data_IF_755737175703
#
_entry.id   IF_755737175703
#
_cell.length_a   1.000
_cell.length_b   1.000
_cell.length_c   1.000
_cell.angle_alpha   90.00
_cell.angle_beta   90.00
_cell.angle_gamma   90.00
#
_symmetry.space_group_name_H-M   'P 1'
#
loop_
_entity.id
_entity.type
_entity.pdbx_description
1 polymer ?
#
# COMPACT_ATOMS: atom_id res chain seq x y z
N UNK A 1 47.46 -19.44 -4.86
CA UNK A 1 46.05 -20.23 -4.49
C UNK A 1 45.11 -18.92 -3.96
N UNK A 2 44.58 -17.88 -4.45
CA UNK A 2 43.53 -17.21 -4.07
C UNK A 2 42.24 -17.50 -3.87
N UNK A 3 41.93 -17.57 -2.66
CA UNK A 3 40.52 -17.73 -2.76
C UNK A 3 39.59 -16.54 -3.36
N UNK A 4 38.84 -17.23 -4.34
CA UNK A 4 37.60 -15.97 -4.90
C UNK A 4 36.83 -15.89 -3.89
N UNK A 5 37.40 -14.44 -3.22
CA UNK A 5 36.44 -13.72 -2.38
C UNK A 5 34.70 -13.29 -3.59
N UNK A 6 33.89 -14.36 -2.53
CA UNK A 6 32.56 -14.17 -3.88
C UNK A 6 32.28 -13.06 -3.48
N UNK A 7 32.44 -12.08 -4.86
CA UNK A 7 31.81 -10.42 -4.96
C UNK A 7 29.86 -10.83 -4.73
N UNK A 8 29.54 -10.96 -3.83
CA UNK A 8 27.75 -11.04 -3.63
C UNK A 8 27.15 -9.54 -4.55
N UNK A 9 27.62 -8.69 -4.59
CA UNK A 9 27.27 -7.52 -5.70
C UNK A 9 26.95 -8.41 -6.62
N UNK A 10 28.29 -9.10 -7.06
CA UNK A 10 28.39 -9.05 -8.78
C UNK A 10 26.82 -10.81 -8.91
N UNK A 11 27.02 -11.41 -7.60
CA UNK A 11 26.30 -12.87 -7.85
C UNK A 11 24.83 -12.14 -7.66
N UNK A 12 24.51 -11.49 -7.21
CA UNK A 12 23.03 -10.87 -7.03
C UNK A 12 22.63 -10.06 -8.30
N UNK A 13 23.53 -9.25 -8.94
CA UNK A 13 23.21 -8.79 -9.98
C UNK A 13 23.46 -10.08 -11.14
N UNK A 14 23.85 -10.70 -10.96
CA UNK A 14 24.00 -12.05 -11.60
C UNK A 14 22.29 -13.03 -11.62
N UNK A 15 22.05 -13.24 -10.18
CA UNK A 15 20.92 -13.87 -9.79
C UNK A 15 19.41 -13.22 -10.17
N UNK A 16 19.80 -11.40 -10.29
CA UNK A 16 18.40 -10.81 -10.80
C UNK A 16 18.49 -10.22 -12.20
N UNK A 17 19.58 -10.94 -13.13
CA UNK A 17 19.57 -11.01 -14.39
C UNK A 17 18.52 -12.29 -14.97
N UNK A 18 19.11 -13.46 -14.29
CA UNK A 18 18.22 -14.47 -14.24
C UNK A 18 17.25 -14.34 -14.00
N UNK A 19 17.05 -14.13 -12.80
CA UNK A 19 15.44 -14.03 -12.62
C UNK A 19 14.39 -12.73 -13.58
N UNK A 20 15.01 -11.67 -13.97
CA UNK A 20 14.22 -11.02 -14.90
C UNK A 20 14.35 -11.64 -16.20
N UNK A 21 14.76 -12.17 -16.73
CA UNK A 21 15.24 -12.67 -17.94
C UNK A 21 14.17 -13.50 -18.56
N UNK A 22 14.44 -14.55 -16.62
CA UNK A 22 13.09 -15.68 -17.28
C UNK A 22 11.75 -15.68 -16.49
N UNK A 23 11.62 -14.38 -16.51
CA UNK A 23 10.54 -13.68 -15.60
C UNK A 23 10.13 -14.89 -14.38
N UNK A 24 11.44 -15.04 -13.25
CA UNK A 24 11.29 -15.89 -11.82
C UNK A 24 10.76 -14.92 -10.56
N UNK A 25 9.34 -14.70 -10.53
CA UNK A 25 8.80 -14.27 -10.06
C UNK A 25 9.53 -14.27 -8.18
N UNK A 26 9.87 -15.73 -7.92
CA UNK A 26 10.31 -16.06 -6.46
C UNK A 26 11.59 -15.82 -6.76
N UNK A 27 12.85 -15.28 -7.03
CA UNK A 27 14.02 -15.51 -7.18
C UNK A 27 14.01 -14.11 -7.12
N UNK A 28 13.46 -13.38 -8.16
CA UNK A 28 13.27 -11.49 -8.57
C UNK A 28 12.90 -11.08 -7.03
N UNK A 29 11.94 -11.16 -6.83
CA UNK A 29 11.44 -10.75 -5.34
C UNK A 29 12.09 -11.05 -4.07
N UNK A 30 12.81 -12.77 -3.95
CA UNK A 30 14.46 -13.08 -3.16
C UNK A 30 15.36 -11.79 -2.87
N UNK A 31 15.63 -11.68 -4.43
CA UNK A 31 16.87 -11.12 -4.79
C UNK A 31 17.10 -9.17 -4.33
N UNK A 32 15.77 -9.02 -4.48
CA UNK A 32 15.23 -7.12 -4.16
C UNK A 32 14.50 -7.03 -2.97
N UNK A 33 15.05 -7.70 -1.74
CA UNK A 33 14.35 -8.38 -0.20
C UNK A 33 15.12 -6.73 0.02
N UNK A 34 14.42 -6.11 1.48
CA UNK A 34 14.66 -5.31 1.96
C UNK A 34 14.37 -5.80 3.67
N UNK A 35 14.40 -6.90 4.21
CA UNK A 35 14.21 -7.27 5.47
C UNK A 35 15.61 -7.28 6.23
N UNK A 36 16.00 -6.88 6.88
CA UNK A 36 16.99 -7.13 7.72
C UNK A 36 17.28 -8.32 8.44
N UNK A 37 16.35 -8.87 8.77
CA UNK A 37 16.52 -10.00 9.34
C UNK A 37 17.09 -11.29 8.07
N UNK A 38 17.08 -10.83 7.30
CA UNK A 38 17.39 -12.18 6.08
C UNK A 38 19.15 -11.81 6.50
N UNK A 39 19.35 -13.25 6.47
CA UNK A 39 21.05 -12.82 6.55
C UNK A 39 21.70 -12.97 5.06
N UNK A 40 20.79 -13.21 4.48
CA UNK A 40 21.65 -12.71 2.54
C UNK A 40 21.38 -11.23 2.57
N UNK A 41 20.65 -10.64 2.76
CA UNK A 41 20.46 -9.07 2.93
C UNK A 41 21.81 -8.85 3.79
N UNK A 42 22.18 -9.06 5.10
CA UNK A 42 22.78 -8.61 5.98
C UNK A 42 24.46 -9.07 5.26
N UNK A 43 24.45 -10.09 5.46
CA UNK A 43 25.98 -10.21 4.17
C UNK A 43 26.50 -9.27 2.67
N UNK A 44 25.40 -9.02 2.53
CA UNK A 44 25.66 -8.01 1.26
C UNK A 44 25.89 -6.36 1.82
N UNK A 45 24.76 -6.26 2.67
CA UNK A 45 25.27 -4.73 3.72
C UNK A 45 26.42 -4.77 3.97
N UNK A 46 27.35 -5.75 4.59
CA UNK A 46 28.26 -5.75 5.28
C UNK A 46 29.72 -5.73 4.12
N UNK A 47 29.46 -6.69 2.62
CA UNK A 47 30.49 -6.04 1.83
C UNK A 47 29.94 -4.79 1.01
N UNK A 48 28.74 -4.42 1.07
CA UNK A 48 28.99 -2.78 0.46
C UNK A 48 29.28 -1.43 1.45
N UNK A 49 29.42 -1.62 2.86
CA UNK A 49 30.42 -0.74 3.59
C UNK A 49 31.85 -0.45 3.22
N UNK A 50 32.34 -1.22 2.14
CA UNK A 50 34.00 -1.50 2.15
C UNK A 50 34.00 -0.78 0.44
N UNK A 51 32.42 -0.96 -0.66
CA UNK A 51 32.65 -0.08 -1.82
C UNK A 51 31.84 1.22 -1.91
N UNK A 52 32.91 1.73 -3.02
CA UNK A 52 32.23 3.37 -3.33
C UNK A 52 31.30 3.50 -3.96
N UNK A 53 30.47 4.18 -4.27
CA UNK A 53 29.40 4.44 -4.98
C UNK A 53 29.91 4.18 -6.46
N UNK A 54 30.77 4.69 -7.10
CA UNK A 54 31.37 4.29 -8.65
C UNK A 54 31.31 2.70 -8.60
N UNK A 55 32.36 2.13 -7.46
CA UNK A 55 32.29 0.76 -7.50
C UNK A 55 30.87 -0.24 -8.09
N UNK A 56 29.91 0.17 -7.21
CA UNK A 56 28.58 -0.40 -7.44
C UNK A 56 28.42 -0.23 -8.76
N UNK A 57 28.04 1.01 -9.00
CA UNK A 57 27.55 1.25 -10.06
C UNK A 57 28.38 0.86 -11.47
N UNK A 58 29.56 0.80 -11.07
CA UNK A 58 30.47 0.07 -12.29
C UNK A 58 30.57 -1.78 -12.43
N UNK A 59 30.26 -1.72 -11.28
CA UNK A 59 29.72 -3.66 -11.15
C UNK A 59 28.17 -4.03 -11.44
N UNK A 60 27.59 -2.90 -11.52
CA UNK A 60 26.02 -3.40 -11.43
C UNK A 60 25.69 -2.82 -13.11
N UNK A 61 26.46 -1.94 -14.04
CA UNK A 61 26.30 -1.96 -15.10
C UNK A 61 26.71 -2.79 -16.26
N UNK A 62 27.85 -3.40 -15.64
CA UNK A 62 29.03 -3.92 -16.34
C UNK A 62 28.47 -5.64 -16.55
N UNK A 63 27.14 -5.73 -15.89
CA UNK A 63 26.46 -6.86 -15.50
C UNK A 63 24.81 -6.61 -15.87
N UNK A 64 24.34 -5.96 -15.84
CA UNK A 64 22.34 -5.64 -16.45
C UNK A 64 22.70 -4.83 -17.19
N UNK A 65 23.43 -3.54 -17.37
CA UNK A 65 23.19 -2.29 -18.54
C UNK A 65 22.60 -3.11 -20.04
N UNK A 66 23.24 -4.25 -20.74
CA UNK A 66 23.04 -4.66 -21.63
C UNK A 66 21.33 -5.65 -21.97
N UNK A 67 20.99 -5.61 -20.76
CA UNK A 67 20.01 -6.66 -20.52
C UNK A 67 18.67 -5.51 -20.34
N UNK A 68 19.23 -4.71 -19.56
CA UNK A 68 18.07 -3.46 -19.44
C UNK A 68 18.58 -2.42 -18.61
N UNK A 69 18.62 -1.31 -19.05
CA UNK A 69 19.07 0.21 -18.30
C UNK A 69 18.54 0.23 -17.59
N UNK A 70 17.08 0.27 -17.26
CA UNK A 70 16.49 0.49 -16.55
C UNK A 70 16.56 -0.54 -14.84
N UNK A 71 16.60 -2.34 -15.20
CA UNK A 71 17.22 -2.76 -14.47
C UNK A 71 18.21 -2.71 -13.45
N UNK A 72 19.12 -2.32 -14.68
CA UNK A 72 20.62 -1.74 -13.93
C UNK A 72 20.35 -0.66 -12.82
N UNK A 73 19.41 0.71 -13.34
CA UNK A 73 19.47 1.51 -12.42
C UNK A 73 18.72 1.28 -11.08
N UNK A 74 17.60 0.39 -11.29
CA UNK A 74 17.14 -0.24 -10.36
C UNK A 74 17.80 -0.87 -9.24
N UNK A 75 18.61 -1.73 -9.37
CA UNK A 75 19.18 -2.59 -8.52
C UNK A 75 20.60 -1.90 -8.06
N UNK A 76 21.33 -0.83 -9.27
CA UNK A 76 22.04 0.16 -8.40
C UNK A 76 21.33 0.84 -7.01
N UNK A 77 20.44 1.26 -7.37
CA UNK A 77 19.63 2.08 -6.13
C UNK A 77 19.29 1.23 -5.27
N UNK A 78 19.06 0.09 -5.44
CA UNK A 78 18.64 -1.37 -4.29
C UNK A 78 20.00 -1.18 -3.47
N UNK A 79 20.94 -1.16 -3.84
CA UNK A 79 22.24 -1.78 -3.29
C UNK A 79 22.53 -0.13 -2.20
N UNK A 80 22.47 1.15 -3.15
CA UNK A 80 22.40 2.49 -2.19
C UNK A 80 21.41 2.82 -0.93
N UNK A 81 20.35 2.04 -1.28
CA UNK A 81 19.21 1.52 -0.38
C UNK A 81 19.95 0.69 0.85
N UNK A 82 20.32 -0.29 0.76
CA UNK A 82 21.08 -0.93 1.32
C UNK A 82 22.24 -0.64 2.25
N UNK A 83 22.85 0.45 1.62
CA UNK A 83 23.72 0.99 2.19
C UNK A 83 22.83 1.83 3.67
N UNK A 84 22.07 2.50 3.32
CA UNK A 84 20.93 3.23 4.46
C UNK A 84 20.35 2.64 5.30
N UNK A 85 19.95 1.92 4.79
CA UNK A 85 18.64 1.01 5.75
C UNK A 85 18.70 0.82 6.74
N UNK A 86 19.62 0.30 7.64
CA UNK A 86 19.85 0.26 8.99
C UNK A 86 20.66 1.97 10.01
N UNK A 87 20.25 2.86 8.80
CA UNK A 87 20.63 4.05 9.95
C UNK A 87 19.83 4.61 10.34
N UNK A 88 19.80 5.03 11.49
CA UNK A 88 19.01 5.66 12.87
C UNK A 88 17.87 6.34 11.88
N UNK A 89 18.46 7.62 11.16
CA UNK A 89 18.34 8.46 10.45
C UNK A 89 16.85 8.33 9.45
N UNK A 90 15.73 8.00 9.73
CA UNK A 90 14.64 7.20 8.78
C UNK A 90 14.31 7.68 7.71
N UNK A 91 14.37 9.58 8.06
CA UNK A 91 14.12 10.45 6.38
C UNK A 91 14.87 9.98 5.79
N UNK A 92 16.50 10.15 5.80
CA UNK A 92 17.67 9.50 5.05
C UNK A 92 16.95 8.33 4.21
N UNK A 93 16.82 7.22 5.14
CA UNK A 93 16.28 5.66 4.80
C UNK A 93 14.87 5.74 3.81
N UNK A 94 13.75 6.52 4.18
CA UNK A 94 13.17 6.99 3.31
C UNK A 94 13.46 7.33 2.19
N UNK A 95 14.21 8.42 1.51
CA UNK A 95 14.42 8.83 0.36
C UNK A 95 15.37 8.19 -0.21
N UNK A 96 16.13 6.92 0.68
CA UNK A 96 16.84 6.00 -0.47
C UNK A 96 15.86 5.13 -0.99
N UNK A 97 15.06 4.90 -0.08
CA UNK A 97 13.80 3.87 -0.76
C UNK A 97 12.91 4.22 -1.78
N UNK A 98 12.66 5.54 -1.46
CA UNK A 98 11.65 6.03 -2.69
C UNK A 98 12.63 6.34 -3.65
N UNK A 99 13.58 6.97 -3.67
CA UNK A 99 14.55 6.59 -5.11
C UNK A 99 14.36 5.17 -5.47
N UNK A 100 14.99 4.17 -4.76
CA UNK A 100 15.18 3.12 -5.10
C UNK A 100 13.38 2.56 -5.66
N UNK A 101 12.25 2.79 -5.13
CA UNK A 101 11.27 2.32 -5.40
C UNK A 101 10.69 2.61 -6.98
N UNK A 102 11.73 4.31 -6.93
CA UNK A 102 11.12 5.13 -8.03
C UNK A 102 11.66 4.54 -9.51
N UNK A 103 12.76 4.29 -9.16
CA UNK A 103 13.62 3.27 -10.53
C UNK A 103 13.55 1.84 -11.09
N UNK A 104 12.26 1.35 -10.11
CA UNK A 104 11.54 -0.01 -10.08
C UNK A 104 10.39 0.62 -11.19
N UNK A 105 9.68 1.81 -11.21
CA UNK A 105 8.47 1.74 -11.88
C UNK A 105 8.59 1.86 -13.42
N UNK A 106 10.28 2.67 -14.42
CA UNK A 106 10.47 2.20 -15.49
C UNK A 106 10.42 0.45 -15.89
N UNK A 107 11.16 -0.15 -14.92
CA UNK A 107 11.10 -1.80 -15.05
C UNK A 107 9.82 -2.29 -15.36
N UNK A 108 9.00 -1.72 -14.14
CA UNK A 108 7.30 -2.53 -14.33
C UNK A 108 6.63 -2.16 -15.71
N UNK A 109 6.90 -0.99 -16.03
CA UNK A 109 6.29 -0.50 -17.18
C UNK A 109 6.27 -0.78 -18.67
N UNK A 110 7.62 -2.21 -18.63
CA UNK A 110 7.58 -3.38 -19.54
C UNK A 110 7.04 -4.15 -19.93
N UNK A 111 7.03 -5.16 -20.99
CA UNK A 111 6.14 -5.47 -21.25
C UNK A 111 6.44 -7.20 -20.50
N UNK A 112 5.38 -8.17 -20.48
CA UNK A 112 5.45 -9.01 -19.62
C UNK A 112 6.18 -9.64 -18.19
N UNK A 113 5.74 -7.95 -17.49
CA UNK A 113 6.50 -7.85 -15.77
C UNK A 113 5.29 -8.50 -15.06
N UNK A 114 4.53 -9.23 -15.00
CA UNK A 114 3.80 -9.78 -14.33
C UNK A 114 4.26 -10.34 -12.66
N UNK A 115 5.48 -10.92 -13.17
CA UNK A 115 6.04 -11.41 -11.99
C UNK A 115 6.84 -10.46 -11.29
N UNK A 116 6.60 -9.33 -11.17
CA UNK A 116 7.03 -8.42 -10.65
C UNK A 116 6.17 -7.63 -9.67
N UNK A 117 4.49 -8.13 -9.31
CA UNK A 117 3.77 -7.68 -8.87
C UNK A 117 3.50 -7.85 -7.94
N UNK A 118 4.44 -9.33 -7.42
CA UNK A 118 4.23 -9.20 -5.53
C UNK A 118 5.31 -8.16 -5.03
N UNK A 119 6.68 -8.50 -5.70
CA UNK A 119 7.58 -7.37 -4.93
C UNK A 119 7.14 -6.33 -4.94
N UNK A 120 6.61 -5.30 -6.22
CA UNK A 120 6.00 -4.27 -6.06
C UNK A 120 5.40 -4.19 -4.97
N UNK A 121 4.07 -4.98 -4.56
CA UNK A 121 3.16 -4.86 -3.35
C UNK A 121 3.38 -5.05 -2.47
N UNK A 122 4.70 -5.67 -2.03
CA UNK A 122 5.63 -5.58 -0.47
C UNK A 122 6.23 -4.74 -0.41
N UNK A 123 7.42 -3.81 -1.47
CA UNK A 123 7.67 -2.52 -1.61
C UNK A 123 6.64 -1.53 -1.36
N UNK A 124 5.39 -1.47 -1.75
CA UNK A 124 4.30 -0.67 -2.12
C UNK A 124 3.76 -0.53 -0.48
N UNK A 125 3.53 -1.28 0.22
CA UNK A 125 3.22 -1.10 1.86
C UNK A 125 4.45 -0.46 2.34
N UNK A 126 5.55 -1.37 2.52
CA UNK A 126 6.53 -0.50 2.99
C UNK A 126 7.05 0.80 2.46
N UNK A 127 6.94 1.13 1.94
CA UNK A 127 6.74 2.91 1.23
C UNK A 127 5.65 4.01 2.31
N UNK A 128 4.76 3.20 2.46
CA UNK A 128 4.08 3.69 2.69
C UNK A 128 4.23 3.54 4.29
N UNK A 129 4.18 2.48 4.87
CA UNK A 129 4.66 2.41 6.63
C UNK A 129 5.71 3.17 6.89
N UNK A 130 7.46 3.35 6.09
CA UNK A 130 7.75 4.13 6.38
C UNK A 130 7.71 5.34 6.17
N UNK A 131 6.69 6.22 5.01
CA UNK A 131 6.20 7.28 5.16
C UNK A 131 5.91 7.58 6.74
N UNK A 132 4.80 6.91 7.17
CA UNK A 132 3.87 7.36 8.47
C UNK A 132 5.07 7.17 9.36
N UNK A 133 5.68 6.53 9.22
CA UNK A 133 6.87 6.32 10.43
C UNK A 133 8.00 7.80 10.13
N UNK A 134 7.93 7.82 9.47
CA UNK A 134 8.92 9.73 9.38
C UNK A 134 7.55 11.04 9.60
N UNK A 135 6.86 10.56 8.94
CA UNK A 135 5.55 11.85 8.94
C UNK A 135 5.16 11.98 11.14
N UNK A 136 5.47 10.92 11.35
CA UNK A 136 4.96 11.01 12.76
C UNK A 136 6.14 11.76 13.99
N UNK A 137 7.31 11.74 13.32
CA UNK A 137 8.48 12.93 13.99
C UNK A 137 8.03 14.37 13.86
N UNK A 138 7.04 14.69 13.05
CA UNK A 138 6.19 15.87 13.36
C UNK A 138 6.44 16.67 11.77
N UNK A 139 6.61 16.02 10.64
CA UNK A 139 5.84 16.61 9.59
C UNK A 139 4.94 17.20 9.10
N UNK A 140 4.49 18.28 8.81
CA UNK A 140 3.45 18.91 8.22
C UNK A 140 3.40 19.75 6.97
N UNK A 141 2.43 19.26 6.64
CA UNK A 141 1.77 19.53 4.67
C UNK A 141 2.77 19.14 3.50
N UNK A 142 3.15 19.86 2.59
CA UNK A 142 4.00 19.13 1.31
C UNK A 142 5.03 18.48 2.29
N UNK A 143 5.68 19.10 3.67
CA UNK A 143 6.84 17.93 3.94
C UNK A 143 6.80 16.82 4.06
N UNK A 144 5.50 16.26 4.49
CA UNK A 144 5.10 15.28 4.89
C UNK A 144 5.83 13.83 3.48
N UNK A 145 6.52 13.23 4.16
CA UNK A 145 6.60 12.10 3.23
C UNK A 145 5.59 11.22 2.62
N UNK A 146 4.80 11.07 3.16
CA UNK A 146 3.39 10.67 2.77
C UNK A 146 3.13 10.79 1.28
N UNK A 147 3.29 12.54 0.94
CA UNK A 147 2.70 12.88 -0.19
C UNK A 147 3.39 12.08 -1.45
N UNK A 148 5.41 12.04 -1.29
CA UNK A 148 5.90 11.35 -1.99
C UNK A 148 5.33 9.52 -2.24
N UNK A 149 4.70 9.24 -1.06
CA UNK A 149 4.63 8.22 -1.62
C UNK A 149 3.14 7.52 -2.22
N UNK A 150 2.61 8.69 -2.41
CA UNK A 150 1.05 8.82 -2.91
C UNK A 150 1.35 8.84 -4.47
N UNK A 151 2.26 10.23 -4.64
CA UNK A 151 3.12 10.15 -5.99
C UNK A 151 2.92 8.89 -6.65
N UNK A 152 4.04 8.00 -5.92
CA UNK A 152 4.60 7.38 -6.49
C UNK A 152 3.67 5.72 -6.66
N UNK A 153 2.80 5.68 -5.62
CA UNK A 153 1.26 4.43 -5.63
C UNK A 153 0.85 4.99 -6.82
N UNK A 154 0.44 6.22 -6.98
CA UNK A 154 0.18 6.92 -8.20
C UNK A 154 0.17 6.45 -10.29
N UNK A 155 1.55 6.34 -10.12
CA UNK A 155 2.51 6.06 -11.06
C UNK A 155 2.02 4.49 -11.39
N UNK A 156 2.59 3.72 -10.47
CA UNK A 156 2.35 2.35 -10.39
C UNK A 156 0.69 1.94 -10.44
N UNK A 157 -0.03 2.74 -9.89
CA UNK A 157 -1.49 2.34 -10.68
C UNK A 157 -1.73 3.09 -11.90
N UNK A 158 -1.25 3.65 -12.50
CA UNK A 158 -1.47 3.96 -13.63
C UNK A 158 -1.03 2.70 -14.65
N UNK A 159 0.36 2.86 -14.40
CA UNK A 159 0.92 1.61 -15.12
C UNK A 159 -0.16 -0.02 -14.80
N UNK A 160 -0.67 -0.43 -14.08
CA UNK A 160 -1.29 -1.51 -14.02
C UNK A 160 -2.72 -1.21 -14.55
N UNK A 161 -3.26 0.11 -14.56
CA UNK A 161 -4.44 0.11 -15.28
C UNK A 161 -4.49 0.06 -16.47
N UNK A 162 -3.14 0.69 -17.08
CA UNK A 162 -2.84 0.72 -18.52
C UNK A 162 -2.79 -0.77 -18.91
N UNK A 163 -2.10 -1.81 -18.54
CA UNK A 163 -2.04 -3.23 -19.00
C UNK A 163 -3.61 -3.76 -19.47
N UNK A 164 -3.07 -4.18 -20.68
CA UNK A 164 -4.59 -4.47 -21.63
C UNK A 164 -4.96 -6.40 -21.59
N UNK A 165 -3.52 -7.02 -20.89
CA UNK A 165 -3.57 -8.23 -20.88
C UNK A 165 -5.27 -8.90 -20.12
N UNK A 166 -5.46 -9.98 -20.66
CA UNK A 166 -6.00 -10.86 -19.67
C UNK A 166 -5.94 -11.25 -17.89
N UNK A 167 -7.09 -10.93 -17.17
CA UNK A 167 -6.82 -10.58 -15.97
C UNK A 167 -5.82 -11.53 -15.75
N UNK A 168 -5.84 -13.11 -16.08
CA UNK A 168 -4.83 -13.87 -15.46
C UNK A 168 -3.39 -13.65 -15.40
N UNK A 169 -3.40 -12.64 -16.55
CA UNK A 169 -1.74 -12.48 -17.31
C UNK A 169 -1.45 -11.06 -17.32
N UNK A 170 -2.05 -10.49 -15.88
CA UNK A 170 -2.14 -9.11 -16.28
C UNK A 170 -1.48 -7.85 -14.98
N UNK A 171 -1.04 -7.34 -14.60
CA UNK A 171 -0.53 -6.72 -13.90
C UNK A 171 -1.63 -5.85 -12.91
N UNK A 172 -2.50 -6.20 -13.39
CA UNK A 172 -3.71 -5.49 -12.38
C UNK A 172 -4.46 -6.35 -11.45
N UNK A 173 -3.69 -7.48 -11.60
CA UNK A 173 -3.53 -8.04 -10.06
C UNK A 173 -3.51 -7.76 -9.11
N UNK A 174 -2.62 -7.20 -9.28
CA UNK A 174 -1.95 -5.94 -7.98
C UNK A 174 -3.02 -4.00 -7.98
N UNK A 175 -3.55 -4.22 -8.77
CA UNK A 175 -4.39 -2.68 -8.55
C UNK A 175 -5.22 -2.13 -7.31
N UNK A 176 -5.85 -3.43 -7.03
CA UNK A 176 -6.77 -3.02 -5.59
C UNK A 176 -5.80 -2.63 -4.32
N UNK A 177 -4.62 -3.71 -4.57
CA UNK A 177 -3.59 -2.99 -2.95
C UNK A 177 -2.92 -1.95 -3.13
N UNK A 178 -2.75 -1.21 -4.57
CA UNK A 178 -1.96 0.02 -4.60
C UNK A 178 -3.53 0.65 -4.42
N UNK A 179 -4.03 0.82 -4.94
CA UNK A 179 -5.34 1.72 -4.61
C UNK A 179 -5.92 1.68 -3.03
N UNK A 180 -5.63 0.69 -2.17
CA UNK A 180 -6.60 0.47 -0.95
C UNK A 180 -5.15 1.09 0.24
N UNK A 181 -3.74 1.65 -0.22
CA UNK A 181 -2.51 2.17 -0.03
C UNK A 181 -2.80 3.64 -0.47
N UNK A 182 -3.46 4.11 -1.69
CA UNK A 182 -3.32 5.14 -1.82
C UNK A 182 -4.40 6.53 -1.34
N UNK A 183 -5.41 5.16 -1.20
CA UNK A 183 -6.72 5.70 -0.19
C UNK A 183 -6.00 6.14 1.24
N UNK A 184 -5.36 4.99 1.45
CA UNK A 184 -5.05 4.97 3.39
C UNK A 184 -4.01 6.29 3.37
N UNK A 185 -3.20 6.69 2.42
CA UNK A 185 -2.13 7.83 2.05
C UNK A 185 -3.30 8.85 2.41
N UNK A 186 -3.96 9.20 1.18
CA UNK A 186 -5.35 10.51 0.98
C UNK A 186 -5.86 11.10 2.37
N UNK A 187 -6.28 9.53 2.83
CA UNK A 187 -7.31 9.70 4.13
C UNK A 187 -6.05 10.41 5.70
N UNK A 188 -5.26 9.68 5.16
CA UNK A 188 -4.31 10.23 6.47
C UNK A 188 -3.68 11.64 5.91
N UNK A 189 -3.82 12.31 4.66
CA UNK A 189 -3.15 13.54 4.70
C UNK A 189 -4.65 14.30 4.60
N UNK A 190 -5.44 14.04 5.07
CA UNK A 190 -6.74 14.92 4.94
C UNK A 190 -7.02 15.36 3.27
N UNK A 191 -6.78 14.66 2.16
CA UNK A 191 -6.56 14.89 0.61
C UNK A 191 -7.62 13.96 -0.10
N UNK A 192 -8.59 13.72 0.84
CA UNK A 192 -9.93 12.94 0.30
C UNK A 192 -10.24 13.17 -1.01
N UNK A 193 -10.38 13.85 -1.37
CA UNK A 193 -10.97 14.65 -3.02
C UNK A 193 -10.34 13.86 -4.28
N UNK A 194 -8.62 13.23 -3.67
CA UNK A 194 -7.53 12.09 -4.73
C UNK A 194 -8.43 11.29 -4.58
N UNK A 195 -9.06 10.90 -3.86
CA UNK A 195 -9.67 9.22 -4.36
C UNK A 195 -10.59 9.30 -5.60
N UNK A 196 -11.12 10.41 -6.01
CA UNK A 196 -11.98 10.50 -7.25
C UNK A 196 -11.41 9.90 -8.23
N UNK A 197 -10.32 10.42 -8.28
CA UNK A 197 -9.30 9.64 -9.60
C UNK A 197 -9.41 8.14 -9.92
N UNK A 198 -8.68 7.95 -8.92
CA UNK A 198 -8.49 5.93 -8.55
C UNK A 198 -10.06 5.69 -8.89
N UNK A 199 -10.84 5.36 -8.13
CA UNK A 199 -12.44 5.45 -8.41
C UNK A 199 -12.79 5.38 -9.66
N UNK A 200 -12.53 6.74 -9.90
CA UNK A 200 -13.45 7.24 -11.50
C UNK A 200 -12.85 5.79 -12.92
N UNK A 201 -11.24 5.83 -12.39
CA UNK A 201 -10.33 4.62 -13.26
C UNK A 201 -10.33 3.72 -13.26
N UNK A 202 -10.57 2.92 -12.26
CA UNK A 202 -11.26 1.84 -11.82
C UNK A 202 -12.61 1.51 -12.11
N UNK A 203 -13.59 2.52 -12.62
CA UNK A 203 -14.99 2.18 -13.19
C UNK A 203 -14.66 1.76 -14.30
N UNK A 204 -13.78 2.97 -14.60
CA UNK A 204 -13.71 2.73 -16.74
C UNK A 204 -12.89 2.08 -17.02
N UNK A 205 -11.95 1.17 -16.44
CA UNK A 205 -11.31 -0.22 -16.29
C UNK A 205 -12.43 -1.32 -16.33
N UNK A 206 -13.22 -0.91 -16.09
CA UNK A 206 -14.44 -2.14 -15.67
C UNK A 206 -13.93 -3.54 -15.14
N UNK A 207 -13.07 -2.88 -13.94
CA UNK A 207 -12.31 -4.29 -13.26
C UNK A 207 -13.02 -4.73 -12.09
N UNK A 208 -13.44 -6.07 -12.25
CA UNK A 208 -14.43 -6.49 -11.20
C UNK A 208 -13.70 -6.58 -9.66
N UNK A 209 -14.01 -6.15 -8.81
CA UNK A 209 -13.49 -6.03 -7.62
C UNK A 209 -13.63 -7.79 -6.81
N UNK A 210 -15.14 -8.10 -7.22
CA UNK A 210 -15.29 -9.63 -6.92
C UNK A 210 -14.25 -10.64 -7.11
N UNK A 211 -13.52 -10.19 -8.24
CA UNK A 211 -11.76 -11.53 -7.99
C UNK A 211 -10.78 -11.24 -7.79
N UNK A 212 -11.24 -10.12 -6.72
CA UNK A 212 -9.79 -9.77 -5.86
C UNK A 212 -10.28 -10.77 -4.38
N UNK A 213 -9.11 -10.43 -3.18
CA UNK A 213 -9.27 -11.81 -2.18
C UNK A 213 -10.09 -10.54 -1.47
N UNK A 214 -10.65 -11.31 -0.31
CA UNK A 214 -11.68 -10.61 0.36
C UNK A 214 -11.47 -9.21 1.13
N UNK A 215 -10.46 -9.39 1.87
CA UNK A 215 -9.33 -8.75 2.73
C UNK A 215 -9.56 -7.06 1.84
N UNK A 216 -8.70 -7.30 0.55
CA UNK A 216 -8.82 -6.09 -0.29
C UNK A 216 -9.70 -5.18 -0.71
N UNK A 217 -10.95 -6.41 -0.99
CA UNK A 217 -12.50 -5.67 -1.38
C UNK A 217 -12.93 -4.99 -0.02
N UNK A 218 -13.07 -5.71 1.69
CA UNK A 218 -13.44 -4.97 2.60
C UNK A 218 -12.50 -3.70 2.45
N UNK A 219 -11.44 -3.70 2.40
CA UNK A 219 -10.55 -2.45 2.35
C UNK A 219 -11.22 -1.30 1.78
N UNK A 220 -11.52 -1.90 0.30
CA UNK A 220 -11.47 -0.90 -0.37
C UNK A 220 -12.89 -0.38 -0.22
N UNK A 221 -14.03 -1.67 -0.02
CA UNK A 221 -15.52 -0.98 0.38
C UNK A 221 -15.30 0.11 1.46
N UNK A 222 -14.67 -0.07 2.37
CA UNK A 222 -14.37 0.98 3.76
C UNK A 222 -13.84 2.08 3.18
N UNK A 223 -12.96 2.03 2.64
CA UNK A 223 -12.63 3.52 1.78
C UNK A 223 -13.74 4.36 1.09
N UNK A 224 -14.10 3.31 0.29
CA UNK A 224 -15.85 4.38 -0.52
C UNK A 224 -16.67 4.77 -0.04
N UNK A 225 -17.59 4.06 1.52
CA UNK A 225 -17.90 4.34 2.30
C UNK A 225 -17.99 5.34 2.70
N UNK A 226 -16.34 5.68 3.31
CA UNK A 226 -16.01 6.63 4.03
C UNK A 226 -15.94 7.46 2.95
N UNK A 227 -15.13 7.69 1.74
CA UNK A 227 -15.57 8.47 0.83
C UNK A 227 -17.20 9.32 0.34
N UNK A 228 -17.99 8.33 0.23
CA UNK A 228 -19.31 8.39 0.04
C UNK A 228 -20.12 9.33 1.18
N UNK A 229 -19.25 9.31 2.65
CA UNK A 229 -20.48 9.84 3.60
C UNK A 229 -19.70 11.30 3.40
N UNK A 230 -18.16 11.43 3.41
CA UNK A 230 -17.19 12.67 3.25
C UNK A 230 -18.38 13.76 2.21
N UNK A 231 -19.10 13.32 0.71
CA UNK A 231 -19.73 13.82 0.54
C UNK A 231 -21.33 13.52 0.43
N UNK A 232 -21.64 13.15 1.78
CA UNK A 232 -22.93 13.19 2.08
C UNK A 232 -24.11 12.05 1.28
N UNK A 233 -23.37 11.50 0.65
CA UNK A 233 -24.26 9.99 0.06
C UNK A 233 -24.35 8.96 0.95
N UNK A 234 -25.52 9.42 1.65
CA UNK A 234 -25.40 8.34 2.62
C UNK A 234 -25.87 7.06 2.53
N UNK A 235 -26.70 6.74 1.17
CA UNK A 235 -26.99 5.23 1.44
C UNK A 235 -25.87 4.95 0.46
N UNK A 236 -25.10 5.02 -0.19
CA UNK A 236 -23.99 4.21 -0.91
C UNK A 236 -22.95 4.35 0.33
N UNK A 237 -22.76 5.29 1.18
CA UNK A 237 -22.21 4.95 2.50
C UNK A 237 -22.59 3.70 3.09
N UNK A 238 -23.83 3.53 3.64
CA UNK A 238 -24.42 2.51 4.11
C UNK A 238 -24.16 1.23 3.49
N UNK A 239 -24.12 1.59 1.88
CA UNK A 239 -24.55 -0.19 1.47
C UNK A 239 -22.79 -0.46 1.12
N UNK A 240 -21.72 0.07 1.11
CA UNK A 240 -20.37 0.27 1.36
C UNK A 240 -19.58 -0.52 2.46
N UNK A 241 -19.93 0.40 3.53
CA UNK A 241 -19.50 0.10 5.16
C UNK A 241 -20.32 -1.24 5.55
N UNK A 242 -21.77 -1.42 5.03
CA UNK A 242 -22.39 -2.83 5.61
C UNK A 242 -21.77 -4.09 5.15
N UNK A 243 -21.44 -4.12 3.73
CA UNK A 243 -20.42 -4.59 3.39
C UNK A 243 -19.17 -4.90 4.08
N UNK A 244 -18.43 -4.06 4.05
CA UNK A 244 -17.30 -4.22 4.80
C UNK A 244 -17.02 -4.87 5.90
N UNK A 245 -18.38 -4.57 6.70
CA UNK A 245 -18.51 -5.15 8.10
C UNK A 245 -18.98 -6.80 8.30
N UNK A 246 -19.88 -6.94 6.92
CA UNK A 246 -20.04 -8.17 6.90
C UNK A 246 -19.45 -9.41 6.38
N UNK A 247 -18.09 -8.27 5.68
CA UNK A 247 -17.28 -9.40 5.04
C UNK A 247 -15.94 -9.63 6.19
N UNK A 248 -15.55 -8.68 6.63
CA UNK A 248 -14.82 -8.91 7.63
C UNK A 248 -14.85 -9.97 8.66
N UNK A 249 -14.20 -10.47 8.69
CA UNK A 249 -13.88 -11.62 9.34
C UNK A 249 -14.08 -11.93 11.08
N UNK A 250 -14.63 -12.60 11.92
CA UNK A 250 -15.11 -11.96 13.17
C UNK A 250 -14.01 -11.64 14.07
N UNK A 251 -12.86 -12.59 13.87
CA UNK A 251 -11.94 -12.12 14.58
C UNK A 251 -10.87 -11.02 14.51
N UNK A 252 -11.01 -10.50 13.43
CA UNK A 252 -10.48 -9.25 13.00
C UNK A 252 -11.69 -8.14 13.71
N UNK A 253 -11.59 -7.97 15.18
CA UNK A 253 -12.25 -7.19 16.18
C UNK A 253 -12.04 -5.95 15.66
N UNK A 254 -10.68 -5.23 15.67
CA UNK A 254 -10.62 -3.52 15.33
C UNK A 254 -11.16 -3.44 14.16
N UNK A 255 -10.62 -3.94 12.97
CA UNK A 255 -11.21 -3.83 11.81
C UNK A 255 -12.98 -3.87 11.45
N UNK A 256 -13.14 -4.46 12.50
CA UNK A 256 -15.03 -4.24 12.62
C UNK A 256 -15.77 -3.37 13.04
N UNK A 257 -14.65 -2.91 14.43
CA UNK A 257 -15.05 -1.24 15.08
C UNK A 257 -14.14 -0.23 14.86
N UNK A 258 -13.65 -0.32 13.35
CA UNK A 258 -13.16 0.74 12.91
C UNK A 258 -14.36 1.03 11.88
N UNK A 259 -14.52 -0.06 10.99
CA UNK A 259 -15.88 -0.04 9.52
C UNK A 259 -17.21 0.16 10.58
N UNK A 260 -17.02 0.05 12.17
CA UNK A 260 -18.64 0.22 12.87
C UNK A 260 -18.60 2.28 13.03
N UNK A 261 -17.45 2.66 13.86
CA UNK A 261 -16.90 4.08 13.70
C UNK A 261 -18.18 5.18 12.80
N UNK A 262 -17.87 4.51 11.34
CA UNK A 262 -18.75 5.18 10.16
C UNK A 262 -20.10 4.47 10.27
N UNK A 263 -20.22 3.40 9.87
CA UNK A 263 -21.55 2.72 9.61
C UNK A 263 -22.51 3.08 10.71
N UNK A 264 -21.98 3.03 11.90
CA UNK A 264 -23.35 3.28 13.06
C UNK A 264 -23.84 5.32 13.13
N UNK A 265 -23.03 6.17 12.57
CA UNK A 265 -23.36 7.08 12.32
C UNK A 265 -24.26 7.54 11.02
N UNK A 266 -23.86 6.92 9.86
CA UNK A 266 -24.30 6.81 9.02
C UNK A 266 -25.60 6.21 9.00
N UNK A 267 -25.94 4.88 9.53
CA UNK A 267 -26.89 4.70 10.00
C UNK A 267 -28.33 5.11 10.74
N UNK A 268 -27.65 6.00 11.51
CA UNK A 268 -28.68 6.60 12.56
C UNK A 268 -29.09 8.07 11.61
N UNK A 269 -27.78 8.67 11.04
CA UNK A 269 -28.81 10.00 9.53
C UNK A 269 -29.85 9.17 8.64
N UNK A 270 -29.87 8.03 9.08
CA UNK A 270 -30.92 7.51 7.79
C UNK A 270 -32.00 6.83 9.12
N UNK A 271 -31.92 7.46 10.00
CA UNK A 271 -32.96 6.53 10.89
C UNK A 271 -32.99 5.25 11.59
N UNK A 272 -31.62 4.69 11.73
CA UNK A 272 -31.70 3.30 12.14
C UNK A 272 -30.74 3.46 13.20
N UNK A 273 -31.41 2.82 14.32
CA UNK A 273 -30.54 3.43 16.08
C UNK A 273 -29.71 1.54 16.03
N UNK A 274 -28.09 1.90 16.30
CA UNK A 274 -27.97 0.55 16.78
C UNK A 274 -28.34 -0.51 18.15
N UNK A 275 -27.82 -1.43 18.16
CA UNK A 275 -28.68 -2.05 18.72
C UNK A 275 -27.33 -2.02 20.41
N UNK A 276 -27.90 -2.34 21.34
CA UNK A 276 -26.76 -2.14 22.90
C UNK A 276 -25.84 -3.26 22.39
N UNK A 277 -26.05 -4.82 22.25
CA UNK A 277 -25.67 -5.44 22.03
C UNK A 277 -24.53 -5.38 21.56
N UNK A 278 -24.87 -4.36 19.75
CA UNK A 278 -23.41 -4.49 18.93
C UNK A 278 -22.50 -3.42 19.14
N UNK A 279 -23.01 -2.35 20.36
CA UNK A 279 -22.52 -1.23 21.16
C UNK A 279 -21.30 -2.12 21.84
N UNK A 280 -22.15 -2.98 22.73
CA UNK A 280 -21.32 -3.67 23.86
C UNK A 280 -19.60 -5.03 23.19
N UNK A 281 -20.15 -5.13 22.03
CA UNK A 281 -19.22 -6.17 21.43
C UNK A 281 -17.87 -5.01 21.20
N UNK A 282 -18.40 -4.03 20.68
CA UNK A 282 -17.25 -3.45 20.12
C UNK A 282 -16.93 -2.33 20.65
N UNK A 283 -17.06 -2.49 21.80
CA UNK A 283 -16.57 -0.93 23.01
C UNK A 283 -16.85 0.11 22.14
N UNK A 284 -18.20 0.46 21.92
CA UNK A 284 -18.93 1.18 21.60
C UNK A 284 -20.02 2.22 22.05
N UNK A 285 -20.07 1.69 23.32
CA UNK A 285 -20.92 2.34 23.86
C UNK A 285 -21.31 4.01 24.86
N UNK A 286 -19.63 3.90 24.96
CA UNK A 286 -19.60 5.18 25.31
C UNK A 286 -19.45 6.15 24.43
N UNK A 287 -19.16 6.00 23.39
CA UNK A 287 -19.25 7.50 21.89
C UNK A 287 -20.77 7.50 21.89
N UNK A 288 -21.47 6.23 21.93
CA UNK A 288 -22.59 6.81 20.91
C UNK A 288 -24.30 6.74 22.27
N UNK A 289 -23.56 7.04 23.40
CA UNK A 289 -24.76 6.70 24.56
C UNK A 289 -25.67 8.01 24.70
N UNK A 290 -24.94 8.81 24.83
CA UNK A 290 -25.51 10.40 25.06
C UNK A 290 -26.80 10.79 23.40
N UNK A 291 -25.57 10.28 22.47
CA UNK A 291 -26.45 10.63 21.50
C UNK A 291 -27.82 9.64 20.44
N UNK A 292 -27.51 8.11 21.29
CA UNK A 292 -29.16 7.70 21.69
C UNK A 292 -30.19 7.87 22.08
N UNK A 293 -29.61 8.21 23.57
CA UNK A 293 -30.90 8.72 24.61
C UNK A 293 -31.09 10.00 24.15
N UNK A 294 -30.58 11.08 23.52
CA UNK A 294 -30.97 12.61 23.09
C UNK A 294 -32.26 12.05 22.06
N UNK A 295 -32.18 11.15 20.67
CA UNK A 295 -32.67 10.91 19.74
C UNK A 295 -34.08 9.62 20.16
N UNK A 296 -34.06 9.21 21.43
CA UNK A 296 -35.28 8.30 21.58
C UNK A 296 -36.17 9.40 22.55
N UNK A 297 -35.50 10.44 23.07
CA UNK A 297 -36.25 11.46 23.55
C UNK A 297 -37.37 11.91 23.06
N UNK A 298 -36.41 12.77 21.82
CA UNK A 298 -37.21 13.19 20.97
C UNK A 298 -38.24 12.45 20.61
N UNK A 299 -37.78 11.49 19.75
CA UNK A 299 -38.93 10.49 19.23
C UNK A 299 -39.93 10.30 19.92
N UNK A 300 -39.76 9.89 21.31
CA UNK A 300 -41.04 9.79 22.59
C UNK A 300 -41.81 11.15 22.34
N UNK A 301 -41.04 12.49 22.00
CA UNK A 301 -41.75 13.88 22.05
C UNK A 301 -42.67 14.16 20.96
N UNK A 302 -42.09 13.35 19.91
CA UNK A 302 -42.89 13.51 18.51
C UNK A 302 -43.85 12.25 18.19
N UNK A 303 -44.21 11.74 19.40
CA UNK A 303 -44.81 10.15 18.71
C UNK A 303 -46.08 10.34 20.18
N UNK A 304 -46.24 11.72 21.05
CA UNK A 304 -47.35 11.95 21.67
C UNK A 304 -47.46 10.95 22.52
N UNK A 305 -46.81 9.98 22.84
CA UNK A 305 -45.93 9.20 24.09
C UNK A 305 -45.91 9.80 25.66
N UNK A 306 -46.10 10.88 26.27
CA UNK A 306 -46.01 11.17 27.58
C UNK A 306 -47.40 10.22 28.50
#
# INVERSE_FOLDING_TARGET
MFASSSNLVSTLCHNVKQAYVHQDARTYAQSLDVDLNNPTVQSLISELVQKTNAQLEMAVNGILEDTSIALSDAVYHYLLLLKQIDQPDLAQVFEAFASFYSTLIPVLNGADTLYQVPLIKNLSTRLVQLAFEVDQTGLKGKARKANTAARLLSKVFNIMLADRSSMESSKRQGIFHITNLAFKVYFRLNSIRMCQTFINNIRSGEIDISLFPISQQVTYKYYIGRYALYHGRLKQAQDCLLFAFQKCQAHHWHNKRMILHYLIPTRIILGHLPSMQLLEEYDLVDPYRQLIQCLKKEASFLSGDV
#
